data_IF_980770869740
#
_entry.id   IF_980770869740
#
_cell.length_a   1.000
_cell.length_b   1.000
_cell.length_c   1.000
_cell.angle_alpha   90.00
_cell.angle_beta   90.00
_cell.angle_gamma   90.00
#
_symmetry.space_group_name_H-M   'P 1'
#
loop_
_entity.id
_entity.type
_entity.pdbx_description
1 polymer ?
#
# COMPACT_ATOMS: atom_id res chain seq x y z
N UNK A 1 1.87 7.38 9.55
CA UNK A 1 1.89 7.77 8.54
C UNK A 1 2.42 9.12 8.41
N UNK A 2 3.10 10.03 7.41
CA UNK A 2 4.12 11.32 7.69
C UNK A 2 3.90 11.79 6.59
N UNK A 3 2.94 13.19 6.76
CA UNK A 3 2.71 14.24 6.07
C UNK A 3 3.75 15.19 6.30
N UNK A 4 4.36 16.16 4.91
CA UNK A 4 5.03 17.35 4.86
C UNK A 4 4.92 18.02 3.53
N UNK A 5 5.68 19.28 3.13
CA UNK A 5 5.36 19.81 2.40
C UNK A 5 6.92 19.80 1.71
N UNK A 6 7.39 20.02 0.68
CA UNK A 6 8.54 20.57 0.02
C UNK A 6 8.08 21.50 -0.80
N UNK A 7 8.48 22.34 -0.92
CA UNK A 7 8.19 23.56 -1.83
C UNK A 7 7.03 23.57 -2.05
N UNK A 8 6.06 23.75 -3.00
CA UNK A 8 4.67 23.16 -2.72
C UNK A 8 4.12 22.27 -3.15
N UNK A 9 5.03 21.09 -2.92
CA UNK A 9 4.52 19.55 -3.50
C UNK A 9 4.23 19.30 -2.17
N UNK A 10 3.14 18.55 -1.55
CA UNK A 10 2.77 17.73 -1.17
C UNK A 10 3.04 16.25 -0.82
N UNK A 11 3.83 15.70 0.22
CA UNK A 11 3.85 14.44 0.38
C UNK A 11 3.43 13.57 1.42
N UNK A 12 2.37 12.34 1.15
CA UNK A 12 2.17 11.78 2.29
C UNK A 12 3.33 10.31 2.43
N UNK A 13 3.86 9.91 3.21
CA UNK A 13 4.80 8.59 3.11
C UNK A 13 3.52 7.74 4.09
N UNK A 14 3.54 6.38 3.61
CA UNK A 14 2.73 4.85 4.74
C UNK A 14 3.52 4.16 4.34
N UNK A 15 3.92 3.91 5.98
CA UNK A 15 4.89 2.29 6.20
C UNK A 15 3.58 1.28 6.78
N UNK A 16 3.58 0.47 6.05
CA UNK A 16 2.47 -0.10 6.74
C UNK A 16 2.98 -1.94 6.55
N UNK A 17 2.46 -2.66 7.81
CA UNK A 17 2.66 -4.15 7.83
C UNK A 17 0.86 -4.24 8.07
N UNK A 18 0.87 -5.41 7.00
CA UNK A 18 -0.72 -5.96 6.86
C UNK A 18 -1.22 -6.95 7.05
N UNK A 19 -2.45 -7.60 7.14
CA UNK A 19 -2.79 -8.67 7.73
C UNK A 19 -2.14 -9.79 7.07
N UNK A 20 -1.06 -10.72 7.68
CA UNK A 20 -0.45 -12.11 7.30
C UNK A 20 -1.84 -13.27 6.64
N UNK A 21 -1.46 -13.90 6.14
CA UNK A 21 -2.62 -15.18 6.06
C UNK A 21 -1.85 -16.12 4.21
N UNK A 22 -2.16 -17.06 4.38
CA UNK A 22 -2.34 -17.65 2.73
C UNK A 22 -3.30 -18.14 2.66
N UNK A 23 -4.59 -18.43 3.39
CA UNK A 23 -5.85 -19.34 2.93
C UNK A 23 -6.32 -18.14 2.28
N UNK A 24 -7.21 -18.83 1.21
CA UNK A 24 -8.35 -18.24 0.35
C UNK A 24 -9.07 -16.87 0.84
N UNK A 25 -9.33 -15.54 0.33
CA UNK A 25 -10.05 -14.77 1.44
C UNK A 25 -9.03 -13.93 1.45
N UNK A 26 -7.62 -14.53 2.40
CA UNK A 26 -6.90 -13.42 3.29
C UNK A 26 -6.52 -11.85 2.41
N UNK A 27 -6.63 -12.03 1.25
CA UNK A 27 -6.15 -11.16 0.12
C UNK A 27 -7.60 -9.69 0.81
N UNK A 28 -8.53 -10.23 1.21
CA UNK A 28 -9.68 -9.42 1.21
C UNK A 28 -9.70 -8.71 2.75
N UNK A 29 -8.82 -9.13 3.64
CA UNK A 29 -8.51 -8.12 4.70
C UNK A 29 -7.75 -7.48 4.65
N UNK A 30 -6.58 -7.76 3.78
CA UNK A 30 -5.46 -6.84 3.26
C UNK A 30 -5.78 -5.80 2.98
N UNK A 31 -6.71 -5.93 1.77
CA UNK A 31 -7.79 -4.38 1.22
C UNK A 31 -8.38 -4.06 2.36
N UNK A 32 -8.93 -4.63 3.50
CA UNK A 32 -9.71 -4.55 4.72
C UNK A 32 -9.16 -3.30 5.03
N UNK A 33 -7.77 -3.55 5.51
CA UNK A 33 -6.92 -3.27 6.09
C UNK A 33 -6.60 -1.16 5.79
N UNK A 34 -6.12 -1.72 4.31
CA UNK A 34 -5.83 -0.35 3.08
C UNK A 34 -7.10 0.70 3.66
N UNK A 35 -8.03 -0.36 3.02
CA UNK A 35 -9.44 0.82 3.13
C UNK A 35 -9.52 1.65 4.95
N UNK A 36 -9.29 1.03 5.96
CA UNK A 36 -9.48 1.30 7.39
C UNK A 36 -8.30 2.40 7.61
N UNK A 37 -6.76 1.91 7.01
CA UNK A 37 -5.39 3.01 6.86
C UNK A 37 -5.95 4.49 6.12
N UNK A 38 -6.57 4.06 4.99
CA UNK A 38 -6.88 5.70 4.38
C UNK A 38 -8.26 6.28 5.43
N UNK A 39 -8.94 5.64 6.16
CA UNK A 39 -9.87 6.01 6.82
C UNK A 39 -9.56 6.76 7.87
N UNK A 40 -8.82 6.06 8.48
CA UNK A 40 -8.42 6.26 9.70
C UNK A 40 -7.59 7.47 10.14
N UNK A 41 -6.74 7.71 9.08
CA UNK A 41 -5.32 8.34 8.74
C UNK A 41 -5.67 10.09 8.40
N UNK A 42 -5.84 10.96 10.16
CA UNK A 42 -5.76 12.36 9.73
C UNK A 42 -5.01 12.75 10.23
N UNK A 43 -4.46 14.29 9.00
CA UNK A 43 -3.50 14.37 9.26
C UNK A 43 -3.68 16.29 10.33
N UNK A 44 -3.38 16.22 11.26
CA UNK A 44 -3.76 17.74 12.28
C UNK A 44 -3.36 19.19 11.10
N UNK A 45 -4.21 19.87 11.65
CA UNK A 45 -4.23 21.80 10.51
C UNK A 45 -3.42 22.47 11.90
N UNK A 46 -2.16 22.01 11.75
CA UNK A 46 -0.65 22.81 12.52
C UNK A 46 -0.43 24.01 11.33
N UNK A 47 0.01 24.74 11.63
CA UNK A 47 0.41 25.96 11.04
C UNK A 47 -0.31 26.78 9.57
N UNK A 48 -1.43 27.46 10.03
CA UNK A 48 -2.83 27.85 8.93
C UNK A 48 -1.58 28.93 8.59
N UNK A 49 -1.22 29.10 7.77
CA UNK A 49 -1.05 30.48 6.76
C UNK A 49 -1.97 30.90 5.87
N UNK A 50 -2.52 31.66 5.52
CA UNK A 50 -3.32 32.07 4.68
C UNK A 50 -3.32 31.56 3.19
N UNK A 51 -4.16 31.08 2.64
CA UNK A 51 -3.81 30.62 0.91
C UNK A 51 -2.81 29.07 0.81
N UNK A 52 -2.85 28.44 1.73
CA UNK A 52 -1.98 27.21 2.11
C UNK A 52 -2.76 26.13 2.33
N UNK A 53 -3.12 25.22 1.20
CA UNK A 53 -3.89 23.94 1.15
C UNK A 53 -2.64 22.64 1.76
N UNK A 54 -3.86 22.78 3.24
CA UNK A 54 -2.65 21.48 3.78
C UNK A 54 -3.46 20.31 3.73
N UNK A 55 -3.13 19.21 3.41
CA UNK A 55 -3.80 18.10 3.12
C UNK A 55 -4.21 17.66 4.23
N UNK A 56 -5.31 17.44 4.65
CA UNK A 56 -5.99 16.35 6.10
C UNK A 56 -5.69 14.47 6.10
N UNK A 57 -6.67 14.11 4.77
CA UNK A 57 -5.88 13.09 4.33
C UNK A 57 -5.33 12.49 3.85
N UNK A 58 -4.56 11.21 3.92
CA UNK A 58 -3.37 10.34 2.42
C UNK A 58 -3.92 11.28 1.57
N UNK A 59 -5.34 10.83 0.87
CA UNK A 59 -5.18 11.46 -0.52
C UNK A 59 -5.34 12.84 -1.19
N UNK A 60 -5.29 12.97 -0.32
CA UNK A 60 -5.97 14.71 -0.18
C UNK A 60 -3.80 15.30 -1.04
N UNK A 61 -2.48 14.52 -0.77
CA UNK A 61 -1.45 14.86 -1.04
C UNK A 61 -1.09 15.14 -2.05
N UNK A 62 -0.30 15.82 -3.05
CA UNK A 62 0.37 15.62 -4.80
C UNK A 62 1.24 14.64 -4.40
N UNK A 63 1.47 14.08 -3.81
CA UNK A 63 2.29 12.33 -4.00
C UNK A 63 2.27 11.77 -2.31
N UNK A 64 1.62 10.65 -2.93
CA UNK A 64 1.34 9.80 -1.84
C UNK A 64 2.68 8.31 -2.48
N UNK A 65 3.33 7.74 -1.23
CA UNK A 65 4.29 6.70 -1.14
C UNK A 65 4.08 5.90 -0.31
N UNK A 66 3.46 4.72 -0.69
CA UNK A 66 3.34 3.43 0.39
C UNK A 66 3.86 2.58 -0.03
N UNK A 67 4.46 2.09 0.99
CA UNK A 67 5.32 1.13 0.86
C UNK A 67 5.28 0.16 2.40
N UNK A 68 5.88 -1.07 2.78
CA UNK A 68 6.17 -1.77 4.07
C UNK A 68 5.98 -3.59 3.62
N UNK A 69 5.67 -4.21 4.71
CA UNK A 69 5.43 -5.39 3.78
C UNK A 69 3.66 -5.62 3.83
N UNK A 70 3.09 -5.37 2.99
CA UNK A 70 2.36 -5.72 2.13
C UNK A 70 1.18 -7.21 2.50
N UNK A 71 2.21 -7.94 3.19
CA UNK A 71 1.86 -9.63 2.86
C UNK A 71 0.67 -10.10 1.59
N UNK A 72 0.66 -9.26 0.57
CA UNK A 72 0.22 -10.22 -0.36
C UNK A 72 0.87 -11.13 -1.43
N UNK A 73 0.51 -12.17 -1.45
CA UNK A 73 0.63 -13.88 -1.22
C UNK A 73 0.53 -14.12 -3.45
N UNK A 74 1.76 -14.56 -3.68
CA UNK A 74 1.44 -15.68 -5.01
C UNK A 74 -0.07 -16.49 -4.86
N UNK A 75 -0.47 -16.35 -5.55
CA UNK A 75 -2.00 -17.40 -6.09
C UNK A 75 -1.73 -18.48 -6.67
N UNK A 76 -0.74 -19.24 -6.45
CA UNK A 76 -0.09 -20.02 -7.13
C UNK A 76 0.10 -21.41 -5.67
N UNK A 77 -0.33 -22.95 -6.23
CA UNK A 77 -0.18 -24.13 -4.96
C UNK A 77 1.79 -23.61 -5.00
N UNK A 78 2.75 -24.26 -4.08
CA UNK A 78 4.11 -24.13 -3.81
C UNK A 78 4.25 -25.16 -4.97
N UNK A 79 4.36 -25.64 -5.80
CA UNK A 79 4.69 -26.71 -6.70
C UNK A 79 4.81 -26.06 -8.20
N UNK A 80 3.73 -25.24 -8.40
CA UNK A 80 3.98 -24.32 -8.92
C UNK A 80 4.63 -23.16 -9.27
N UNK A 81 4.62 -22.43 -8.33
CA UNK A 81 5.57 -21.28 -7.66
C UNK A 81 6.57 -22.07 -7.92
N UNK A 82 7.34 -23.26 -7.25
CA UNK A 82 8.30 -23.71 -7.31
C UNK A 82 9.08 -24.10 -8.65
N UNK A 83 8.19 -24.41 -9.71
CA UNK A 83 8.47 -24.29 -11.16
C UNK A 83 8.76 -23.36 -12.18
N UNK A 84 8.33 -22.53 -11.38
CA UNK A 84 8.49 -20.93 -12.51
C UNK A 84 9.33 -20.24 -12.38
N UNK A 85 9.76 -20.52 -10.51
CA UNK A 85 11.16 -20.18 -9.69
C UNK A 85 11.77 -20.61 -10.22
N UNK A 86 12.07 -21.78 -10.64
CA UNK A 86 12.81 -22.88 -11.39
C UNK A 86 13.29 -22.40 -12.89
N UNK A 87 12.52 -21.88 -13.42
CA UNK A 87 12.16 -21.76 -14.74
C UNK A 87 12.60 -20.03 -14.75
N UNK A 88 12.94 -19.17 -13.94
CA UNK A 88 13.19 -17.69 -14.02
C UNK A 88 11.95 -16.93 -14.81
N UNK A 89 10.89 -17.46 -14.13
CA UNK A 89 9.53 -16.88 -14.71
C UNK A 89 8.67 -16.35 -14.05
N UNK A 90 9.41 -14.80 -14.40
CA UNK A 90 9.19 -14.16 -13.26
C UNK A 90 7.61 -13.37 -13.86
N UNK A 91 7.83 -12.88 -15.04
CA UNK A 91 6.22 -12.79 -15.45
C UNK A 91 5.24 -13.56 -15.32
N UNK A 92 5.10 -14.62 -14.97
CA UNK A 92 3.67 -15.78 -14.89
C UNK A 92 3.77 -15.47 -13.44
N UNK A 93 4.87 -15.06 -12.61
CA UNK A 93 4.85 -15.17 -11.48
C UNK A 93 3.83 -13.65 -10.68
N UNK A 94 4.67 -12.62 -11.45
CA UNK A 94 3.93 -11.47 -10.76
C UNK A 94 2.51 -11.15 -11.44
N UNK A 95 1.91 -11.87 -12.61
CA UNK A 95 0.63 -12.02 -12.97
C UNK A 95 -0.29 -12.92 -11.99
N UNK A 96 0.28 -13.53 -11.11
CA UNK A 96 -0.28 -14.17 -9.90
C UNK A 96 -0.27 -13.68 -8.63
N UNK A 97 0.16 -12.82 -8.47
CA UNK A 97 0.78 -11.63 -7.35
C UNK A 97 -0.55 -11.24 -6.76
N UNK A 98 -1.13 -11.41 -5.96
CA UNK A 98 -2.19 -10.89 -5.30
C UNK A 98 -2.50 -9.60 -5.34
N UNK A 99 -1.52 -8.71 -4.92
CA UNK A 99 -1.47 -7.18 -5.09
C UNK A 99 -1.94 -6.26 -6.37
N UNK A 100 -1.90 -7.15 -7.78
CA UNK A 100 -1.96 -6.81 -8.94
C UNK A 100 -3.49 -7.46 -9.41
N UNK A 101 -4.10 -8.07 -8.40
CA UNK A 101 -5.76 -8.35 -9.00
C UNK A 101 -6.46 -7.49 -8.25
#
# INVERSE_FOLDING_TARGET
SVSMTLHQTSFCFICSHLASGEKEGDELRRNSDVLEILRATQFPRICRRAGQRIPEKIIDHDRVIWLGDLNYRISLSYEDTKKLLTENNWDALFQKDQVST
#
